data_IF_173950004890
#
_entry.id   IF_173950004890
#
_cell.length_a   1.000
_cell.length_b   1.000
_cell.length_c   1.000
_cell.angle_alpha   90.00
_cell.angle_beta   90.00
_cell.angle_gamma   90.00
#
_symmetry.space_group_name_H-M   'P 1'
#
loop_
_entity.id
_entity.type
_entity.pdbx_description
1 polymer ?
#
# COMPACT_ATOMS: atom_id res chain seq x y z
N UNK A 1 -11.98 13.22 22.45
CA UNK A 1 -10.59 13.43 22.14
C UNK A 1 -8.98 12.44 22.57
N UNK A 2 -8.96 12.78 23.43
CA UNK A 2 -7.59 11.72 24.17
C UNK A 2 -8.37 10.19 24.27
N UNK A 3 -9.57 10.32 24.76
CA UNK A 3 -9.98 8.41 25.10
C UNK A 3 -9.70 8.05 23.74
N UNK A 4 -10.63 8.51 22.61
CA UNK A 4 -10.93 7.92 21.50
C UNK A 4 -9.11 7.92 20.74
N UNK A 5 -8.37 8.80 21.15
CA UNK A 5 -6.64 8.43 20.57
C UNK A 5 -6.21 7.14 21.56
N UNK A 6 -6.34 7.16 22.44
CA UNK A 6 -5.53 6.16 23.42
C UNK A 6 -6.07 4.60 23.69
N UNK A 7 -7.57 4.61 22.62
CA UNK A 7 -9.05 3.67 22.38
C UNK A 7 -8.08 3.00 21.16
N UNK A 8 -7.33 4.01 19.96
CA UNK A 8 -7.28 3.53 18.43
C UNK A 8 -6.00 3.42 19.54
N UNK A 9 -5.21 3.76 19.75
CA UNK A 9 -3.50 3.51 20.43
C UNK A 9 -3.59 1.89 21.03
N UNK A 10 -4.57 1.81 21.38
CA UNK A 10 -4.24 -0.15 22.74
C UNK A 10 -5.36 -0.54 21.47
N UNK A 11 -5.67 -0.24 20.71
CA UNK A 11 -6.23 -1.63 19.42
C UNK A 11 -5.26 -2.27 18.56
N UNK A 12 -4.40 -1.28 17.98
CA UNK A 12 -3.02 -1.47 16.66
C UNK A 12 -3.88 -2.01 15.65
N UNK A 13 -4.77 -1.43 15.23
CA UNK A 13 -5.78 -1.74 13.85
C UNK A 13 -5.80 -0.21 12.82
N UNK A 14 -6.01 -0.34 11.96
CA UNK A 14 -6.57 0.65 10.84
C UNK A 14 -7.84 1.19 10.91
N UNK A 15 -8.04 -0.04 11.35
CA UNK A 15 -9.65 0.52 11.82
C UNK A 15 -9.85 1.68 12.94
N UNK A 16 -8.89 1.48 13.63
CA UNK A 16 -9.37 2.24 15.24
C UNK A 16 -9.48 3.80 14.31
N UNK A 17 -7.80 3.84 14.04
CA UNK A 17 -7.22 4.82 13.38
C UNK A 17 -8.46 5.38 12.69
N UNK A 18 -8.89 4.68 11.63
CA UNK A 18 -9.63 5.17 10.33
C UNK A 18 -11.05 5.83 11.31
N UNK A 19 -11.83 5.23 12.25
CA UNK A 19 -12.82 5.68 13.12
C UNK A 19 -12.36 6.73 14.11
N UNK A 20 -11.48 7.12 14.12
CA UNK A 20 -10.68 8.14 15.18
C UNK A 20 -10.79 9.56 14.21
N UNK A 21 -10.11 9.33 12.77
CA UNK A 21 -10.16 9.91 11.82
C UNK A 21 -11.19 10.63 11.09
N UNK A 22 -12.49 9.65 11.16
CA UNK A 22 -13.70 10.44 11.26
C UNK A 22 -14.33 10.77 11.74
N UNK A 23 -14.33 10.76 13.13
CA UNK A 23 -14.71 11.53 14.22
C UNK A 23 -13.61 12.96 14.64
N UNK A 24 -12.29 13.22 14.09
CA UNK A 24 -12.00 14.24 14.54
C UNK A 24 -11.10 14.10 12.77
N UNK A 25 -11.66 14.55 11.75
CA UNK A 25 -11.11 15.15 10.44
C UNK A 25 -10.25 15.93 10.26
N UNK A 26 -9.75 17.39 11.15
CA UNK A 26 -8.99 18.29 11.07
C UNK A 26 -8.24 18.08 12.34
N UNK A 27 -7.91 16.86 12.97
CA UNK A 27 -6.78 16.68 13.96
C UNK A 27 -6.03 17.12 13.51
N UNK A 28 -4.77 17.80 14.08
CA UNK A 28 -3.44 18.45 13.78
C UNK A 28 -2.47 17.14 13.38
N UNK A 29 -2.71 15.72 13.93
CA UNK A 29 -1.54 14.74 13.28
C UNK A 29 -2.05 14.28 12.34
N UNK A 30 -2.98 14.63 11.45
CA UNK A 30 -3.73 13.56 10.73
C UNK A 30 -2.62 13.14 9.32
N UNK A 31 -1.83 13.77 9.15
CA UNK A 31 -1.05 13.26 8.17
C UNK A 31 -0.58 11.64 8.37
N UNK A 32 -0.18 12.25 9.73
CA UNK A 32 0.81 10.71 10.44
C UNK A 32 0.15 9.39 11.09
N UNK A 33 -1.39 9.93 11.25
CA UNK A 33 -2.12 8.97 11.59
C UNK A 33 -1.96 8.17 10.03
N UNK A 34 -2.48 9.10 9.19
CA UNK A 34 -2.95 8.35 7.82
C UNK A 34 -1.62 7.46 7.63
N UNK A 35 -0.45 8.09 7.68
CA UNK A 35 0.70 7.07 7.32
C UNK A 35 0.32 5.55 8.49
N UNK A 36 0.13 5.54 9.52
CA UNK A 36 -0.09 4.69 10.22
C UNK A 36 -1.10 4.04 10.16
N UNK A 37 -1.90 4.27 9.52
CA UNK A 37 -3.19 3.46 9.02
C UNK A 37 -2.72 2.96 7.96
N UNK A 38 -1.97 3.38 6.75
CA UNK A 38 -1.59 2.82 5.61
C UNK A 38 -0.52 1.04 6.12
N UNK A 39 0.23 1.94 7.13
CA UNK A 39 0.83 0.75 7.37
C UNK A 39 0.40 -0.08 7.96
N UNK A 40 -0.32 -0.05 9.21
CA UNK A 40 -1.38 -1.02 9.78
C UNK A 40 -1.92 -2.25 8.60
N UNK A 41 -2.70 -1.39 7.36
CA UNK A 41 -3.52 -1.92 6.45
C UNK A 41 -2.47 -3.02 6.10
N UNK A 42 -1.22 -2.66 5.80
CA UNK A 42 -0.01 -3.79 4.56
C UNK A 42 0.04 -4.50 5.71
N UNK A 43 0.46 -4.21 7.03
CA UNK A 43 0.02 -5.55 8.13
C UNK A 43 -0.84 -6.14 8.25
N UNK A 44 -2.09 -6.08 8.52
CA UNK A 44 -3.15 -6.64 8.03
C UNK A 44 -3.33 -7.50 6.80
N UNK A 45 -2.95 -7.10 5.83
CA UNK A 45 -3.09 -7.53 4.69
C UNK A 45 -1.82 -8.71 4.36
N UNK A 46 -1.22 -8.23 5.14
CA UNK A 46 0.38 -9.24 4.86
C UNK A 46 0.37 -10.77 5.81
N UNK A 47 -0.37 -10.18 7.11
CA UNK A 47 -0.84 -11.44 7.66
C UNK A 47 -1.89 -12.24 7.79
N UNK A 48 -2.75 -11.88 6.45
CA UNK A 48 -4.06 -12.65 6.69
C UNK A 48 -4.10 -13.57 5.40
N UNK A 49 -4.60 -14.81 5.92
CA UNK A 49 -4.01 -16.46 5.21
C UNK A 49 -4.77 -16.40 3.82
N UNK A 50 -5.51 -15.72 3.80
CA UNK A 50 -6.45 -15.80 2.20
C UNK A 50 -5.40 -14.88 0.99
N UNK A 51 -4.58 -13.60 1.66
CA UNK A 51 -3.64 -12.74 0.74
C UNK A 51 -3.15 -13.49 -0.29
N UNK A 52 -2.97 -13.37 -1.39
CA UNK A 52 -2.83 -13.68 -2.43
C UNK A 52 -0.93 -13.47 -2.51
N UNK A 53 -0.49 -13.67 -3.54
CA UNK A 53 0.78 -13.35 -3.65
C UNK A 53 0.92 -12.14 -4.79
N UNK A 54 1.81 -11.08 -4.74
CA UNK A 54 2.47 -10.39 -5.71
C UNK A 54 2.52 -10.34 -6.75
N UNK A 55 2.37 -10.09 -8.03
CA UNK A 55 3.06 -9.88 -9.38
C UNK A 55 4.03 -9.61 -9.06
N UNK A 56 5.44 -9.77 -9.58
CA UNK A 56 6.83 -9.57 -9.30
C UNK A 56 6.91 -8.25 -10.30
N UNK A 57 7.78 -7.95 -9.55
CA UNK A 57 8.26 -6.47 -10.18
C UNK A 57 9.50 -6.42 -11.30
N UNK A 58 9.36 -5.95 -12.70
CA UNK A 58 10.27 -5.82 -13.75
C UNK A 58 11.04 -4.84 -13.54
N UNK A 59 12.76 -4.92 -13.02
CA UNK A 59 13.59 -4.09 -12.88
C UNK A 59 13.81 -3.53 -14.22
N UNK A 60 13.53 -2.34 -14.54
CA UNK A 60 13.88 -1.51 -15.34
C UNK A 60 15.56 -0.81 -15.74
N UNK A 61 15.66 -0.23 -14.62
CA UNK A 61 17.07 -0.03 -14.22
C UNK A 61 17.74 0.49 -12.73
N UNK A 62 18.70 -0.61 -12.39
CA UNK A 62 19.50 -0.31 -11.62
C UNK A 62 20.38 0.21 -11.08
N UNK A 63 19.99 1.74 -11.38
CA UNK A 63 20.78 2.98 -11.22
C UNK A 63 20.74 3.29 -9.73
N UNK A 64 21.71 3.72 -9.52
CA UNK A 64 21.87 3.70 -7.82
C UNK A 64 21.68 5.25 -7.41
N UNK A 65 20.35 5.71 -6.83
CA UNK A 65 19.67 6.79 -6.69
C UNK A 65 18.84 6.49 -5.43
N UNK A 66 18.67 7.69 -4.83
CA UNK A 66 18.49 7.81 -3.58
C UNK A 66 16.64 8.13 -3.25
N UNK A 67 16.12 7.86 -4.81
CA UNK A 67 14.54 7.79 -4.92
C UNK A 67 13.96 6.54 -6.32
N UNK A 68 13.28 5.75 -6.42
CA UNK A 68 13.08 4.49 -6.97
C UNK A 68 11.41 5.09 -7.61
N UNK A 69 11.83 4.79 -9.12
CA UNK A 69 10.66 4.92 -9.56
C UNK A 69 9.70 3.85 -9.78
N UNK A 70 8.31 3.60 -9.55
CA UNK A 70 7.65 2.10 -9.69
C UNK A 70 6.48 2.23 -10.32
N UNK A 71 6.32 1.70 -12.12
CA UNK A 71 5.17 2.19 -12.87
C UNK A 71 4.13 1.34 -12.56
N UNK A 72 3.00 1.35 -12.36
CA UNK A 72 1.78 0.11 -11.90
C UNK A 72 1.11 0.37 -12.99
N UNK A 73 0.23 -0.38 -13.88
CA UNK A 73 -0.48 -0.73 -14.47
C UNK A 73 -1.87 -1.63 -13.84
N UNK A 74 -3.23 -0.97 -13.73
CA UNK A 74 -3.94 -1.58 -13.25
C UNK A 74 -4.46 -2.05 -14.40
N UNK A 75 -4.84 -3.86 -14.99
CA UNK A 75 -5.10 -4.44 -15.46
C UNK A 75 -6.80 -5.40 -15.04
N UNK A 76 -6.79 -5.08 -14.04
CA UNK A 76 -7.51 -5.93 -12.64
C UNK A 76 -8.81 -6.12 -12.77
N UNK A 77 -9.77 -5.24 -14.00
CA UNK A 77 -11.20 -4.66 -14.30
C UNK A 77 -11.81 -3.98 -12.81
N UNK A 78 -11.13 -3.39 -11.91
CA UNK A 78 -11.79 -2.70 -10.84
C UNK A 78 -10.69 -1.70 -10.60
N UNK A 79 -10.69 -0.85 -9.67
CA UNK A 79 -10.00 -0.24 -8.82
C UNK A 79 -9.22 -0.93 -8.29
N UNK A 80 -7.97 -0.46 -8.77
CA UNK A 80 -6.79 -1.30 -7.86
C UNK A 80 -6.05 0.01 -6.81
N UNK A 81 -6.18 -0.20 -5.87
CA UNK A 81 -5.81 0.33 -4.63
C UNK A 81 -4.09 -0.05 -4.27
N UNK A 82 -2.95 1.16 -4.19
CA UNK A 82 -1.62 0.03 -3.91
C UNK A 82 -1.07 0.89 -2.54
N UNK A 83 -0.40 0.26 -1.67
CA UNK A 83 -0.53 0.48 -0.36
C UNK A 83 1.31 0.26 -0.23
N UNK A 84 2.38 1.33 0.24
CA UNK A 84 3.59 1.20 0.28
C UNK A 84 4.26 1.58 1.96
N UNK A 85 4.70 0.40 2.56
CA UNK A 85 5.16 0.27 3.99
C UNK A 85 6.68 0.25 4.26
N UNK A 86 7.32 1.42 4.54
CA UNK A 86 9.03 0.87 4.54
C UNK A 86 9.72 1.91 4.79
N UNK A 87 10.73 2.95 3.82
CA UNK A 87 10.84 3.94 4.44
C UNK A 87 9.87 5.35 4.37
N UNK A 88 8.95 5.56 3.91
CA UNK A 88 7.97 6.01 3.55
C UNK A 88 6.98 5.05 3.81
N UNK A 89 5.52 6.05 4.11
CA UNK A 89 4.38 4.83 3.82
C UNK A 89 3.51 5.77 2.72
N UNK A 90 2.83 5.31 1.77
CA UNK A 90 2.07 6.23 0.65
C UNK A 90 0.82 5.19 -0.33
N UNK A 91 -0.11 5.62 0.20
CA UNK A 91 -1.22 4.99 -0.72
C UNK A 91 -1.45 5.44 -1.79
N UNK A 92 -1.66 4.40 -3.24
CA UNK A 92 -2.23 5.18 -4.06
C UNK A 92 -3.83 4.36 -4.92
N UNK A 93 -3.80 4.98 -5.50
CA UNK A 93 -5.58 4.87 -6.21
C UNK A 93 -5.39 4.65 -7.94
N UNK A 94 -5.76 3.53 -8.47
CA UNK A 94 -5.16 3.39 -10.08
C UNK A 94 -6.25 2.99 -10.45
N UNK A 95 -7.55 3.81 -11.33
CA UNK A 95 -8.95 3.30 -11.91
C UNK A 95 -8.17 2.09 -12.89
N UNK A 96 -9.54 1.60 -13.06
CA UNK A 96 -9.30 -0.11 -14.40
C UNK A 96 -8.83 0.59 -15.66
N UNK A 97 -7.68 -0.30 -15.65
CA UNK A 97 -7.14 0.47 -17.17
C UNK A 97 -6.36 1.67 -17.29
N UNK A 98 -5.82 1.66 -15.57
CA UNK A 98 -5.01 3.25 -15.76
C UNK A 98 -3.78 3.10 -15.41
N UNK A 99 -2.76 3.60 -15.78
CA UNK A 99 -1.53 3.61 -15.20
C UNK A 99 -1.19 4.85 -14.04
N UNK A 100 -0.01 4.27 -13.37
CA UNK A 100 0.46 5.35 -12.63
C UNK A 100 2.27 5.53 -12.09
N UNK A 101 2.47 6.17 -12.13
CA UNK A 101 3.98 6.31 -11.28
C UNK A 101 4.11 6.63 -10.22
N UNK A 102 5.00 6.15 -9.19
CA UNK A 102 5.12 6.39 -8.04
C UNK A 102 6.43 6.62 -7.67
N UNK A 103 6.61 7.65 -7.27
CA UNK A 103 8.23 7.81 -7.00
C UNK A 103 8.04 7.82 -4.89
N UNK A 104 9.04 7.14 -4.75
CA UNK A 104 9.58 6.31 -3.49
C UNK A 104 11.18 6.75 -3.24
N UNK A 105 10.92 6.89 -1.92
CA UNK A 105 12.45 6.59 -1.51
C UNK A 105 13.01 5.37 -1.72
N UNK A 106 14.03 5.05 -1.70
CA UNK A 106 15.29 4.31 -1.96
C UNK A 106 14.87 3.20 -0.69
N UNK A 107 14.66 1.63 -0.45
CA UNK A 107 14.99 0.92 0.67
C UNK A 107 13.63 -0.08 0.33
N UNK A 108 13.96 -0.78 1.06
CA UNK A 108 12.78 -2.23 1.71
C UNK A 108 11.62 -1.08 1.83
N UNK A 109 10.50 -2.33 1.32
CA UNK A 109 9.06 -2.16 1.46
C UNK A 109 8.11 -3.14 1.46
N UNK A 110 7.16 -3.25 2.18
CA UNK A 110 6.16 -3.88 2.31
C UNK A 110 5.31 -3.40 1.41
N UNK A 111 4.79 -4.40 0.93
CA UNK A 111 3.50 -3.89 -0.78
C UNK A 111 2.62 -4.33 -0.15
N UNK A 112 1.01 -3.81 -0.12
CA UNK A 112 0.07 -4.63 -0.26
C UNK A 112 -1.00 -3.57 -1.71
N UNK A 113 -1.18 -4.48 -1.63
CA UNK A 113 -2.31 -4.42 -3.39
C UNK A 113 -4.05 -5.02 -2.96
N UNK A 114 -4.95 -4.29 -3.22
CA UNK A 114 -6.08 -4.48 -3.34
C UNK A 114 -7.24 -4.04 -4.50
N UNK A 115 -7.61 -5.48 -4.81
CA UNK A 115 -8.81 -4.66 -6.82
C UNK A 115 -9.68 -5.97 -6.42
N UNK A 116 -10.56 -5.50 -6.61
CA UNK A 116 -12.00 -6.61 -7.08
C UNK A 116 -12.59 -7.37 -5.47
N UNK A 117 -12.10 -7.05 -4.72
CA UNK A 117 -12.31 -7.70 -3.17
C UNK A 117 -11.55 -8.94 -2.79
N UNK A 118 -10.24 -9.13 -3.70
CA UNK A 118 -9.17 -9.91 -3.26
C UNK A 118 -7.79 -8.93 -2.80
N UNK A 119 -6.42 -9.32 -1.92
CA UNK A 119 -5.63 -8.80 -1.61
C UNK A 119 -4.27 -9.53 -2.03
N UNK A 120 -3.42 -8.68 -2.08
CA UNK A 120 -1.84 -8.95 -2.45
C UNK A 120 -1.68 -8.72 -2.00
N UNK A 121 -0.36 -9.37 -1.50
CA UNK A 121 1.04 -8.77 -0.58
C UNK A 121 2.34 -9.16 -0.79
N UNK A 122 3.37 -8.56 -0.47
CA UNK A 122 4.78 -9.03 -0.99
C UNK A 122 5.76 -7.79 -0.47
N UNK A 123 7.03 -8.61 -0.21
CA UNK A 123 8.00 -7.27 0.46
C UNK A 123 9.31 -6.98 -1.32
N UNK A 124 9.50 -6.15 -1.60
CA UNK A 124 10.26 -5.68 -2.37
C UNK A 124 11.48 -4.57 -1.54
N UNK A 125 12.84 -4.83 -2.38
CA UNK A 125 13.59 -3.60 -2.13
C UNK A 125 14.05 -2.87 -3.17
N UNK A 126 13.16 -2.12 -2.95
CA UNK A 126 13.31 -0.72 -4.10
C UNK A 126 15.15 0.00 -4.37
N UNK A 127 15.45 0.25 -5.27
CA UNK A 127 17.07 0.74 -5.39
C UNK A 127 17.06 0.83 -6.87
N UNK A 128 15.87 1.92 -7.61
CA UNK A 128 16.35 2.24 -8.85
C UNK A 128 14.62 2.35 -9.76
N UNK A 129 14.48 1.78 -10.96
CA UNK A 129 13.41 2.29 -11.84
C UNK A 129 12.77 1.12 -12.20
N UNK A 130 11.89 0.74 -11.26
CA UNK A 130 10.84 -0.93 -11.23
C UNK A 130 9.61 -0.23 -12.37
N UNK A 131 8.84 -1.54 -12.86
CA UNK A 131 7.90 -1.70 -12.72
C UNK A 131 6.93 -3.04 -12.80
N UNK A 132 5.77 -2.92 -12.26
CA UNK A 132 4.68 -4.28 -12.17
C UNK A 132 3.43 -3.87 -12.98
N UNK A 133 3.15 -5.21 -13.91
CA UNK A 133 1.89 -4.89 -14.12
C UNK A 133 0.72 -5.63 -13.55
N UNK A 134 -0.10 -5.24 -12.89
CA UNK A 134 -0.76 -5.87 -11.61
C UNK A 134 -1.97 -6.17 -13.04
N UNK A 135 -2.30 -7.80 -13.11
CA UNK A 135 -3.38 -8.50 -13.48
C UNK A 135 -3.85 -8.99 -12.11
N UNK A 136 -5.45 -9.87 -12.62
CA UNK A 136 -5.87 -10.58 -11.79
C UNK A 136 -5.68 -12.30 -12.58
N UNK A 137 -4.89 -12.61 -12.13
CA UNK A 137 -4.17 -14.51 -12.61
C UNK A 137 -5.53 -14.81 -11.89
N UNK A 138 -6.36 -15.15 -12.72
CA UNK A 138 -7.29 -16.27 -12.26
C UNK A 138 -6.77 -17.21 -12.87
N UNK A 139 -5.44 -17.89 -12.41
CA UNK A 139 -4.92 -19.61 -12.45
C UNK A 139 -6.21 -20.21 -12.39
N UNK A 140 -7.34 -20.42 -13.11
CA UNK A 140 -7.84 -22.01 -12.99
C UNK A 140 -7.07 -22.74 -12.76
N UNK A 141 -6.89 -23.73 -12.07
CA UNK A 141 -6.02 -25.06 -11.91
C UNK A 141 -7.85 -25.99 -12.60
#
# INVERSE_FOLDING_TARGET
>A
MQKAYDDASSSNSSYAWKRFLDEYPDHPNKSSINEKIIRLEVDEILGDRETGRMPSFNSYSSSYSSNSSVEITNNTGCSLTVRYSGVEAKMIEIPSGGTRTVYLSSGTYKIAASACGANYAGTESLRGSYGSTFYISRTRY
#
